data_IF_363437837586
#
_entry.id   IF_363437837586
#
_cell.length_a   1.000
_cell.length_b   1.000
_cell.length_c   1.000
_cell.angle_alpha   90.00
_cell.angle_beta   90.00
_cell.angle_gamma   90.00
#
_symmetry.space_group_name_H-M   'P 1'
#
loop_
_entity.id
_entity.type
_entity.pdbx_description
1 polymer ?
#
# COMPACT_ATOMS: atom_id res chain seq x y z
N UNK A 1 -11.17 -16.20 -4.04
CA UNK A 1 -10.60 -15.73 -5.33
C UNK A 1 -9.88 -14.85 -5.09
N UNK A 2 -8.29 -15.47 -5.88
CA UNK A 2 -7.27 -14.99 -6.31
C UNK A 2 -7.01 -13.62 -7.42
N UNK A 3 -6.28 -13.00 -8.17
CA UNK A 3 -6.17 -12.33 -8.76
C UNK A 3 -6.03 -13.12 -10.46
N UNK A 4 -6.61 -13.17 -11.29
CA UNK A 4 -6.59 -13.63 -12.36
C UNK A 4 -5.05 -13.93 -12.56
N UNK A 5 -4.32 -15.02 -12.47
CA UNK A 5 -3.26 -14.49 -13.60
C UNK A 5 -3.34 -14.22 -14.99
N UNK A 6 -2.22 -13.66 -15.28
CA UNK A 6 -2.42 -13.13 -17.10
C UNK A 6 -2.35 -14.29 -17.88
N UNK A 7 -3.36 -14.03 -18.83
CA UNK A 7 -2.76 -15.07 -19.60
C UNK A 7 -2.35 -15.17 -21.19
N UNK A 8 -1.62 -14.05 -21.09
CA UNK A 8 -0.84 -13.63 -22.33
C UNK A 8 0.08 -13.03 -21.63
N UNK A 9 1.31 -12.65 -22.43
CA UNK A 9 2.65 -12.01 -21.91
C UNK A 9 1.99 -10.69 -22.08
N UNK A 10 1.31 -10.08 -23.04
CA UNK A 10 0.72 -8.96 -23.09
C UNK A 10 -0.13 -8.26 -21.60
N UNK A 11 -0.84 -9.50 -21.60
CA UNK A 11 -1.81 -8.99 -20.21
C UNK A 11 -0.54 -9.14 -19.26
N UNK A 12 0.32 -9.68 -19.25
CA UNK A 12 0.98 -10.05 -17.74
C UNK A 12 2.18 -8.67 -17.92
N UNK A 13 2.56 -7.90 -18.61
CA UNK A 13 3.06 -6.35 -19.32
C UNK A 13 2.44 -5.86 -18.61
N UNK A 14 0.77 -5.56 -19.05
CA UNK A 14 0.25 -4.83 -18.79
C UNK A 14 -0.60 -4.67 -16.66
N UNK A 15 -0.99 -6.09 -16.61
CA UNK A 15 -1.00 -6.16 -15.01
C UNK A 15 0.41 -5.59 -14.23
N UNK A 16 1.73 -5.70 -14.61
CA UNK A 16 2.87 -5.62 -14.06
C UNK A 16 3.20 -3.63 -14.51
N UNK A 17 2.68 -3.40 -15.51
CA UNK A 17 2.46 -1.84 -15.68
C UNK A 17 1.25 -1.25 -14.69
N UNK A 18 0.15 -2.20 -13.94
CA UNK A 18 -0.02 -1.36 -13.35
C UNK A 18 -0.39 -1.32 -11.73
N UNK A 19 0.26 -2.42 -11.35
CA UNK A 19 0.75 -2.68 -9.92
C UNK A 19 1.77 -1.69 -9.83
N UNK A 20 2.75 -1.13 -10.71
CA UNK A 20 4.07 0.05 -10.90
C UNK A 20 3.31 1.30 -10.72
N UNK A 21 1.82 1.38 -11.38
CA UNK A 21 1.61 2.75 -11.09
C UNK A 21 0.46 2.99 -10.29
N UNK A 22 0.23 1.61 -9.86
CA UNK A 22 -0.66 1.74 -8.56
C UNK A 22 0.10 1.93 -6.96
N UNK A 23 1.25 1.59 -7.42
CA UNK A 23 2.70 1.65 -6.26
C UNK A 23 2.76 3.60 -6.36
N UNK A 24 3.27 3.63 -7.21
CA UNK A 24 3.55 5.01 -7.30
C UNK A 24 2.96 6.22 -6.69
N UNK A 25 1.25 5.84 -7.33
CA UNK A 25 0.49 6.67 -6.87
C UNK A 25 -0.08 6.78 -5.42
N UNK A 26 -0.02 5.23 -4.80
CA UNK A 26 -0.39 5.21 -3.53
C UNK A 26 0.90 5.92 -2.37
N UNK A 27 2.24 5.70 -2.80
CA UNK A 27 3.35 6.36 -2.03
C UNK A 27 3.01 7.99 -2.59
N UNK A 28 2.96 8.35 -3.56
CA UNK A 28 2.56 9.67 -3.53
C UNK A 28 1.67 10.42 -2.88
N UNK A 29 0.50 9.50 -2.68
CA UNK A 29 -0.81 10.20 -1.94
C UNK A 29 -0.48 10.17 -0.29
N UNK A 30 0.16 8.84 0.06
CA UNK A 30 0.91 8.71 1.06
C UNK A 30 1.60 9.80 1.63
N UNK A 31 2.92 10.33 0.75
CA UNK A 31 3.38 11.37 1.07
C UNK A 31 3.14 12.43 1.19
N UNK A 32 1.87 13.17 0.43
CA UNK A 32 1.38 14.14 0.53
C UNK A 32 0.30 14.54 1.32
N UNK A 33 0.05 13.31 2.56
CA UNK A 33 -0.66 13.52 3.44
C UNK A 33 -0.21 13.28 4.46
N UNK A 34 1.36 12.87 4.51
CA UNK A 34 2.54 12.29 5.31
C UNK A 34 1.79 11.61 6.56
N UNK A 35 0.91 10.49 5.97
CA UNK A 35 0.39 9.35 6.55
C UNK A 35 -0.36 8.10 5.42
N UNK A 36 -0.83 6.87 6.17
CA UNK A 36 -1.01 5.66 5.84
C UNK A 36 -2.54 5.94 5.77
N UNK A 37 -3.07 6.75 6.29
CA UNK A 37 -4.97 6.83 6.74
C UNK A 37 -5.49 7.11 5.54
N UNK A 38 -4.94 7.53 4.34
CA UNK A 38 -5.68 7.69 3.12
C UNK A 38 -5.94 6.30 2.35
N UNK A 39 -4.46 5.26 2.42
CA UNK A 39 -4.79 3.64 1.84
C UNK A 39 -5.60 2.67 2.82
N UNK A 40 -5.61 3.30 3.90
CA UNK A 40 -6.12 1.73 4.27
C UNK A 40 -7.08 1.89 4.44
N UNK A 41 -8.15 -0.06 4.35
CA UNK A 41 -9.43 0.21 4.05
C UNK A 41 -11.01 0.60 4.92
N UNK A 42 -10.42 1.56 5.64
CA UNK A 42 -11.29 1.66 6.73
C UNK A 42 -10.69 3.36 7.24
N UNK A 43 -10.07 3.96 6.07
CA UNK A 43 -10.43 5.60 6.09
C UNK A 43 -11.73 6.10 6.14
N UNK A 44 -11.91 6.72 7.09
CA UNK A 44 -13.21 7.37 7.20
C UNK A 44 -13.50 8.59 6.57
N UNK A 45 -12.44 9.22 6.18
CA UNK A 45 -12.53 10.37 5.26
C UNK A 45 -13.08 10.10 3.65
N UNK A 46 -13.98 10.74 3.67
CA UNK A 46 -14.89 10.77 2.06
C UNK A 46 -13.89 11.38 1.25
N UNK A 47 -13.36 11.22 0.76
CA UNK A 47 -12.24 11.85 -0.19
C UNK A 47 -10.70 11.15 -0.21
N UNK A 48 -10.32 10.73 0.52
CA UNK A 48 -8.54 10.69 0.59
C UNK A 48 -8.39 9.47 0.22
N UNK A 49 -9.43 8.58 -0.66
CA UNK A 49 -8.94 7.44 -1.11
C UNK A 49 -8.71 7.15 -2.45
N UNK A 50 -7.57 7.81 -3.61
CA UNK A 50 -7.91 8.33 -4.61
C UNK A 50 -6.87 7.03 -5.60
N UNK A 51 -6.44 6.39 -4.83
CA UNK A 51 -5.37 5.20 -5.34
C UNK A 51 -6.02 4.28 -5.08
N UNK A 52 -6.56 3.92 -3.74
CA UNK A 52 -7.30 2.41 -3.41
C UNK A 52 -8.64 2.59 -4.02
N UNK A 53 -9.46 3.72 -4.26
CA UNK A 53 -10.33 3.31 -5.53
C UNK A 53 -10.39 3.33 -6.71
N UNK A 54 -8.74 3.59 -7.36
CA UNK A 54 -8.36 3.34 -8.53
C UNK A 54 -8.03 1.96 -8.64
N UNK A 55 -7.33 1.47 -7.87
CA UNK A 55 -6.35 0.75 -7.77
C UNK A 55 -6.57 -0.81 -6.93
N UNK A 56 -7.69 -0.85 -6.54
CA UNK A 56 -7.65 -1.51 -5.14
C UNK A 56 -7.28 -2.55 -4.60
N UNK A 57 -7.18 -3.43 -5.50
CA UNK A 57 -6.61 -4.73 -5.79
C UNK A 57 -5.08 -4.55 -5.32
N UNK A 58 -4.16 -3.92 -6.25
CA UNK A 58 -2.96 -3.66 -6.76
C UNK A 58 -2.53 -2.96 -5.50
N UNK A 59 -3.19 -1.85 -4.27
CA UNK A 59 -2.82 -1.03 -3.84
C UNK A 59 -3.03 -1.75 -2.16
N UNK A 60 -3.93 -2.33 -2.30
CA UNK A 60 -4.02 -3.75 -0.92
C UNK A 60 -2.80 -4.91 -0.71
N UNK A 61 -2.67 -5.24 -1.90
CA UNK A 61 -1.42 -6.57 -2.08
C UNK A 61 -0.24 -5.69 -1.37
N UNK A 62 -0.31 -4.45 -1.67
CA UNK A 62 1.32 -3.27 -1.44
C UNK A 62 1.71 -3.85 0.16
N UNK A 63 3.39 -4.08 -0.02
CA UNK A 63 3.97 -4.21 1.45
C UNK A 63 3.81 -2.89 2.52
N UNK A 64 3.23 -2.76 3.14
CA UNK A 64 2.94 -1.69 4.16
C UNK A 64 4.43 -1.19 4.31
N UNK A 65 5.37 -1.83 4.93
CA UNK A 65 7.03 -0.81 5.08
C UNK A 65 7.39 -0.48 3.65
N UNK A 66 6.79 -0.41 2.29
CA UNK A 66 7.37 -0.09 1.51
C UNK A 66 6.87 1.50 1.11
N UNK A 67 5.76 1.55 2.12
CA UNK A 67 4.61 2.90 1.86
C UNK A 67 5.42 3.61 2.85
N UNK A 68 5.67 3.06 4.43
CA UNK A 68 5.99 3.30 5.71
C UNK A 68 7.69 4.22 5.02
N UNK A 69 8.66 3.83 4.33
CA UNK A 69 9.53 3.85 4.15
C UNK A 69 9.65 5.49 3.29
N UNK A 70 8.61 5.64 2.50
CA UNK A 70 8.63 6.69 2.08
C UNK A 70 7.96 7.71 2.22
N UNK A 71 7.25 7.82 3.55
CA UNK A 71 6.44 8.63 4.59
C UNK A 71 7.40 9.38 5.17
N UNK A 72 7.62 11.08 5.26
CA UNK A 72 8.82 11.77 6.08
C UNK A 72 8.98 11.25 7.49
N UNK A 73 7.07 11.39 8.11
CA UNK A 73 6.83 11.38 9.56
C UNK A 73 7.55 9.91 10.03
N UNK A 74 7.11 8.22 9.31
CA UNK A 74 7.64 7.52 9.63
C UNK A 74 9.47 7.28 9.44
N UNK A 75 10.33 8.12 9.40
CA UNK A 75 11.58 8.30 9.89
C UNK A 75 12.86 7.46 9.19
N UNK A 76 12.23 6.68 8.25
CA UNK A 76 13.12 5.37 7.03
C UNK A 76 13.36 4.30 7.67
N UNK A 77 13.73 3.42 6.58
CA UNK A 77 13.74 2.07 7.09
C UNK A 77 13.84 1.22 8.01
N UNK A 78 15.04 2.18 9.26
CA UNK A 78 15.14 1.50 10.33
C UNK A 78 14.27 1.54 11.42
N UNK A 79 13.61 3.11 11.43
CA UNK A 79 12.16 3.56 12.03
C UNK A 79 10.87 2.83 12.02
N UNK A 80 10.92 2.32 10.57
CA UNK A 80 9.46 1.61 10.01
C UNK A 80 9.67 0.12 10.30
N UNK A 81 11.03 -0.25 10.65
CA UNK A 81 10.81 -1.47 11.13
C UNK A 81 10.55 -1.91 12.08
N UNK A 82 11.25 -1.09 12.93
CA UNK A 82 10.86 -0.86 14.59
C UNK A 82 9.40 -0.91 14.90
N UNK A 83 8.85 0.18 14.32
CA UNK A 83 7.53 0.49 14.31
C UNK A 83 6.75 -0.81 13.65
N UNK A 84 6.96 -2.16 12.96
CA UNK A 84 5.88 -2.73 12.56
C UNK A 84 6.18 -3.59 13.19
N UNK A 85 7.60 -4.26 14.22
CA UNK A 85 7.99 -5.21 15.11
C UNK A 85 7.23 -4.73 16.15
N UNK A 86 6.97 -3.34 17.01
CA UNK A 86 6.32 -3.17 18.24
C UNK A 86 5.25 -3.18 17.87
N UNK A 87 4.07 -3.65 16.78
CA UNK A 87 2.76 -3.55 16.58
C UNK A 87 2.57 -5.26 16.48
N UNK A 88 3.61 -5.56 16.59
CA UNK A 88 4.03 -7.76 16.10
C UNK A 88 3.08 -7.38 14.11
N UNK A 89 4.12 -6.81 13.64
CA UNK A 89 3.39 -7.31 12.15
C UNK A 89 4.88 -7.52 11.69
N UNK A 90 5.01 -8.49 10.71
CA UNK A 90 5.35 -9.10 9.88
C UNK A 90 5.98 -7.60 8.80
N UNK A 91 7.13 -8.33 8.48
CA UNK A 91 8.23 -7.28 7.39
C UNK A 91 7.41 -7.50 6.07
N UNK A 92 6.78 -8.26 6.01
CA UNK A 92 5.95 -8.90 4.55
C UNK A 92 4.19 -8.63 4.31
N UNK A 93 4.12 -7.84 5.85
CA UNK A 93 2.63 -7.73 5.78
C UNK A 93 1.75 -6.91 4.66
N UNK A 94 1.07 -7.10 3.93
CA UNK A 94 0.06 -5.98 3.15
C UNK A 94 -0.75 -5.08 3.74
N UNK A 95 -0.75 -4.35 3.01
CA UNK A 95 -1.82 -3.04 3.46
C UNK A 95 -3.05 -3.31 3.62
N UNK A 96 -3.80 -4.12 2.89
CA UNK A 96 -4.97 -4.08 3.08
C UNK A 96 -5.09 -5.54 4.37
N UNK A 97 -3.75 -5.94 4.73
CA UNK A 97 -3.73 -7.33 5.90
C UNK A 97 -4.05 -6.44 7.10
N UNK A 98 -3.46 -4.55 6.99
CA UNK A 98 -4.00 -4.45 8.37
C UNK A 98 -4.84 -4.60 9.03
N UNK A 99 -5.45 -4.01 9.92
CA UNK A 99 -6.43 -4.29 10.95
C UNK A 99 -7.09 -3.16 11.70
N UNK A 100 -8.11 -2.38 12.21
CA UNK A 100 -8.20 -1.13 12.84
C UNK A 100 -7.39 -0.97 13.46
N UNK A 101 -7.02 -1.96 14.21
CA UNK A 101 -6.50 -2.19 16.01
C UNK A 101 -5.15 -1.75 15.96
N UNK A 102 -4.58 -2.40 14.46
CA UNK A 102 -2.96 -2.41 14.47
C UNK A 102 -2.61 -0.92 13.38
#
# INVERSE_FOLDING_TARGET
>A
MGPHEPATLAAALDWARSCREARAEAIAEAVAHDSLEPLLPNAREPGLAGAVQRFGAEVTSLKLLTVMDAVPSCGGKVKSRRLLAALGLEHSVALGAVTPDQ
#
